data_IF_248146338926
#
_entry.id   IF_248146338926
#
_cell.length_a   1.000
_cell.length_b   1.000
_cell.length_c   1.000
_cell.angle_alpha   90.00
_cell.angle_beta   90.00
_cell.angle_gamma   90.00
#
_symmetry.space_group_name_H-M   'P 1'
#
loop_
_entity.id
_entity.type
_entity.pdbx_description
1 polymer ?
#
# COMPACT_ATOMS: atom_id res chain seq x y z
N UNK A 1 -29.17 -31.08 6.57
CA UNK A 1 -29.37 -28.94 6.65
C UNK A 1 -28.57 -28.49 6.57
N UNK A 2 -28.22 -28.15 5.55
CA UNK A 2 -26.46 -26.95 5.54
C UNK A 2 -26.98 -25.82 5.07
N UNK A 3 -27.57 -24.91 5.55
CA UNK A 3 -27.64 -23.46 5.92
C UNK A 3 -26.02 -22.97 5.56
N UNK A 4 -25.92 -22.76 4.28
CA UNK A 4 -24.39 -21.85 4.35
C UNK A 4 -25.19 -20.38 3.83
N UNK A 5 -24.83 -19.30 4.86
CA UNK A 5 -25.06 -18.13 4.78
C UNK A 5 -23.81 -17.89 4.15
N UNK A 6 -23.91 -16.73 3.10
CA UNK A 6 -23.43 -15.95 2.25
C UNK A 6 -22.75 -15.07 2.85
N UNK A 7 -21.53 -14.87 3.35
CA UNK A 7 -21.06 -13.55 3.68
C UNK A 7 -20.46 -12.62 1.90
N UNK A 8 -20.59 -11.44 2.43
CA UNK A 8 -20.07 -10.54 1.30
C UNK A 8 -19.29 -9.51 1.55
N UNK A 9 -18.05 -9.80 1.47
CA UNK A 9 -16.81 -8.85 1.49
C UNK A 9 -16.49 -7.86 0.30
N UNK A 10 -16.56 -6.74 0.46
CA UNK A 10 -16.35 -6.09 -0.39
C UNK A 10 -14.57 -5.92 -0.90
N UNK A 11 -13.63 -6.92 -0.97
CA UNK A 11 -12.12 -7.14 -1.50
C UNK A 11 -12.15 -7.90 -2.64
N UNK A 12 -11.16 -7.62 -3.32
CA UNK A 12 -10.44 -8.05 -5.01
C UNK A 12 -10.09 -9.39 -4.31
N UNK A 13 -9.88 -10.41 -5.45
CA UNK A 13 -9.55 -11.90 -5.13
C UNK A 13 -8.77 -12.34 -4.60
N UNK A 14 -7.21 -11.35 -4.83
CA UNK A 14 -6.50 -11.37 -4.11
C UNK A 14 -6.14 -11.43 -2.32
N UNK A 15 -7.34 -9.87 -2.33
CA UNK A 15 -7.31 -9.62 -0.58
C UNK A 15 -7.69 -10.73 -0.01
N UNK A 16 -9.03 -11.53 -0.65
CA UNK A 16 -10.04 -12.65 -0.34
C UNK A 16 -8.95 -13.95 0.17
N UNK A 17 -7.95 -14.33 -0.54
CA UNK A 17 -7.35 -15.29 -0.57
C UNK A 17 -6.15 -15.52 0.13
N UNK A 18 -6.03 -14.03 0.33
CA UNK A 18 -4.50 -14.22 1.60
C UNK A 18 -5.67 -14.02 2.79
N UNK A 19 -6.78 -13.68 2.93
CA UNK A 19 -7.65 -13.65 4.38
C UNK A 19 -7.96 -14.63 4.91
N UNK A 20 -8.52 -15.51 3.59
CA UNK A 20 -8.67 -17.40 3.50
C UNK A 20 -7.51 -17.66 4.02
N UNK A 21 -6.39 -17.48 3.41
CA UNK A 21 -5.20 -18.23 4.26
C UNK A 21 -5.01 -17.95 5.27
N UNK A 22 -4.80 -16.39 6.21
CA UNK A 22 -4.73 -15.91 7.43
C UNK A 22 -5.92 -16.65 8.72
N UNK A 23 -7.15 -17.00 8.04
CA UNK A 23 -7.83 -17.71 8.79
C UNK A 23 -7.64 -18.75 9.70
N UNK A 24 -6.86 -19.93 8.47
CA UNK A 24 -6.86 -21.28 8.85
C UNK A 24 -5.28 -21.02 8.82
N UNK A 25 -4.16 -20.25 9.01
CA UNK A 25 -2.86 -19.98 9.20
C UNK A 25 -2.40 -19.97 10.35
N UNK A 26 -2.87 -18.90 10.55
CA UNK A 26 -3.03 -17.52 11.98
C UNK A 26 -2.01 -16.41 11.34
N UNK A 27 -1.26 -16.64 9.58
CA UNK A 27 -0.25 -15.88 9.16
C UNK A 27 -0.97 -15.29 7.97
N UNK A 28 -0.46 -14.35 7.40
CA UNK A 28 -0.77 -13.51 6.42
C UNK A 28 0.16 -13.67 5.39
N UNK A 29 -0.29 -13.86 4.13
CA UNK A 29 0.81 -14.46 3.31
C UNK A 29 1.66 -13.53 2.71
N UNK A 30 3.16 -13.68 3.22
CA UNK A 30 3.47 -11.83 2.33
C UNK A 30 4.60 -12.33 1.23
N UNK A 31 4.57 -11.48 0.60
CA UNK A 31 5.69 -11.46 -0.84
C UNK A 31 6.71 -11.18 -0.34
N UNK A 32 7.57 -12.08 -1.05
CA UNK A 32 9.53 -12.21 -0.79
C UNK A 32 9.92 -11.45 -1.79
N UNK A 33 10.84 -10.46 -0.88
CA UNK A 33 11.83 -8.80 -1.27
C UNK A 33 12.52 -9.82 -1.67
N UNK A 34 12.37 -10.62 -3.20
CA UNK A 34 13.36 -11.32 -3.89
C UNK A 34 13.14 -10.56 -5.31
N UNK A 35 14.47 -11.22 -6.18
CA UNK A 35 14.25 -10.51 -7.39
C UNK A 35 13.06 -11.24 -8.08
N UNK A 36 11.98 -11.52 -8.12
CA UNK A 36 10.60 -12.20 -8.33
C UNK A 36 9.99 -10.78 -8.18
N UNK A 37 9.76 -10.15 -7.05
CA UNK A 37 9.38 -8.44 -6.38
C UNK A 37 9.28 -7.56 -7.32
N UNK A 38 10.82 -7.56 -7.85
CA UNK A 38 11.36 -6.45 -8.80
C UNK A 38 11.35 -6.81 -10.15
N UNK A 39 11.27 -8.00 -10.56
CA UNK A 39 10.81 -8.32 -11.91
C UNK A 39 9.38 -7.99 -12.08
N UNK A 40 8.42 -7.79 -11.37
CA UNK A 40 6.73 -7.56 -11.50
C UNK A 40 6.87 -6.32 -12.52
N UNK A 41 5.88 -6.50 -13.08
CA UNK A 41 5.20 -5.02 -13.93
C UNK A 41 4.61 -3.82 -12.43
N UNK A 42 4.54 -2.55 -13.02
CA UNK A 42 3.81 -1.71 -12.05
C UNK A 42 2.86 -2.32 -11.76
N UNK A 43 1.82 -2.86 -12.31
CA UNK A 43 0.40 -3.29 -12.54
C UNK A 43 0.11 -4.20 -11.64
N UNK A 44 1.30 -4.94 -11.27
CA UNK A 44 1.20 -6.32 -10.22
C UNK A 44 1.51 -6.07 -9.57
N UNK A 45 2.56 -5.01 -9.07
CA UNK A 45 3.13 -4.26 -7.55
C UNK A 45 1.86 -4.07 -6.96
N UNK A 46 1.28 -2.76 -7.59
CA UNK A 46 0.42 -2.34 -7.45
C UNK A 46 -1.03 -3.18 -6.69
N UNK A 47 -1.47 -4.14 -7.64
CA UNK A 47 -2.43 -4.94 -6.95
C UNK A 47 -1.98 -5.89 -5.82
N UNK A 48 -0.52 -6.27 -5.75
CA UNK A 48 -0.04 -6.65 -4.31
C UNK A 48 -0.47 -6.06 -3.14
N UNK A 49 0.11 -4.64 -3.75
CA UNK A 49 0.06 -3.45 -2.42
C UNK A 49 -1.45 -3.23 -2.02
N UNK A 50 -2.21 -3.02 -3.03
CA UNK A 50 -3.55 -2.80 -3.00
C UNK A 50 -4.84 -3.89 -2.18
N UNK A 51 -4.14 -5.21 -2.15
CA UNK A 51 -4.88 -6.23 -1.34
C UNK A 51 -4.53 -6.08 -0.04
N UNK A 52 -3.37 -5.92 0.34
CA UNK A 52 -2.97 -5.26 2.13
C UNK A 52 -3.70 -4.38 2.07
N UNK A 53 -4.41 -2.88 1.70
CA UNK A 53 -4.71 -2.12 1.85
C UNK A 53 -6.48 -2.16 1.75
N UNK A 54 -6.62 -3.15 1.26
CA UNK A 54 -8.23 -4.00 0.97
C UNK A 54 -8.65 -4.69 2.49
N UNK A 55 -7.80 -5.17 3.19
CA UNK A 55 -7.55 -6.36 4.07
C UNK A 55 -7.35 -5.29 4.93
N UNK A 56 -6.72 -4.25 4.74
CA UNK A 56 -6.08 -2.92 6.71
C UNK A 56 -7.81 -2.81 6.62
N UNK A 57 -8.30 -2.24 5.72
CA UNK A 57 -9.84 -1.41 5.88
C UNK A 57 -10.77 -2.22 6.24
N UNK A 58 -10.52 -3.43 5.69
CA UNK A 58 -11.73 -4.70 6.01
C UNK A 58 -11.12 -5.30 8.13
N UNK A 59 -10.08 -5.63 7.97
CA UNK A 59 -9.86 -5.54 9.43
C UNK A 59 -10.56 -4.65 10.40
N UNK A 60 -10.47 -3.51 10.07
CA UNK A 60 -10.74 -1.87 10.71
C UNK A 60 -12.47 -2.46 11.34
N UNK A 61 -12.98 -2.86 10.18
CA UNK A 61 -14.60 -3.13 10.15
C UNK A 61 -14.61 -4.39 11.02
N UNK A 62 -14.21 -5.40 10.87
CA UNK A 62 -14.26 -6.33 11.29
C UNK A 62 -13.51 -6.84 12.76
N UNK A 63 -12.49 -5.58 13.14
CA UNK A 63 -11.96 -5.80 14.44
C UNK A 63 -11.04 -7.02 14.77
N UNK A 64 -10.46 -7.31 13.01
CA UNK A 64 -9.28 -8.00 13.46
C UNK A 64 -8.19 -7.71 13.08
N UNK A 65 -7.30 -6.60 14.56
CA UNK A 65 -6.17 -6.36 14.72
C UNK A 65 -4.76 -6.88 14.50
N UNK A 66 -4.58 -8.22 13.86
CA UNK A 66 -3.72 -8.96 13.58
C UNK A 66 -3.79 -8.89 12.18
N UNK A 67 -4.94 -8.77 11.23
CA UNK A 67 -4.59 -8.98 10.21
C UNK A 67 -4.77 -7.22 9.55
N UNK A 68 -4.63 -5.88 10.22
CA UNK A 68 -4.69 -5.02 10.03
C UNK A 68 -2.99 -4.83 10.39
N UNK A 69 -2.31 -5.24 11.02
CA UNK A 69 -1.03 -4.82 11.67
C UNK A 69 -0.45 -5.44 10.85
N UNK A 70 -0.23 -7.17 10.49
CA UNK A 70 -0.05 -7.45 9.61
C UNK A 70 0.20 -6.87 7.93
N UNK A 71 -0.81 -6.51 7.47
CA UNK A 71 -1.12 -6.02 6.57
C UNK A 71 -0.24 -4.71 6.34
N UNK A 72 -0.32 -3.69 6.75
CA UNK A 72 0.42 -2.42 7.06
C UNK A 72 1.56 -2.88 7.37
N UNK A 73 2.80 -3.52 7.93
CA UNK A 73 3.69 -4.58 8.04
C UNK A 73 4.15 -4.65 6.72
N UNK A 74 3.09 -5.49 5.78
CA UNK A 74 3.89 -6.05 4.21
C UNK A 74 3.70 -5.27 3.42
N UNK A 75 2.61 -4.36 3.58
CA UNK A 75 3.03 -3.19 2.38
C UNK A 75 3.83 -2.21 2.59
N UNK A 76 4.20 -2.10 3.99
CA UNK A 76 5.42 -0.99 4.15
C UNK A 76 6.87 -1.27 3.77
N UNK A 77 7.09 -2.86 3.97
CA UNK A 77 8.21 -3.59 3.42
C UNK A 77 8.10 -3.76 1.90
N UNK A 78 7.17 -3.89 0.96
CA UNK A 78 7.07 -3.77 0.08
C UNK A 78 7.14 -2.43 -0.61
N UNK A 79 6.55 -1.28 -0.26
CA UNK A 79 6.26 0.08 -0.60
C UNK A 79 8.15 0.68 -0.98
N UNK A 80 8.76 0.03 -0.33
CA UNK A 80 10.78 0.32 -0.30
C UNK A 80 10.90 -0.38 -1.05
N UNK A 81 10.92 -1.27 -1.73
CA UNK A 81 11.15 -1.77 -2.98
C UNK A 81 10.21 -1.74 -4.58
N UNK A 82 9.42 -0.64 -4.30
CA UNK A 82 8.30 -0.93 -5.49
C UNK A 82 9.04 0.13 -6.29
N UNK A 83 8.66 -0.20 -7.70
CA UNK A 83 8.54 1.13 -8.58
C UNK A 83 7.40 2.23 -7.73
N UNK A 84 8.23 2.97 -8.78
CA UNK A 84 7.57 4.65 -7.71
C UNK A 84 6.39 4.49 -8.91
N UNK A 85 5.88 3.45 -9.80
CA UNK A 85 4.87 3.61 -10.13
C UNK A 85 3.76 2.97 -9.83
N UNK A 86 4.10 1.84 -9.14
CA UNK A 86 3.40 1.15 -8.22
C UNK A 86 3.06 1.92 -7.38
N UNK A 87 4.12 2.92 -6.22
CA UNK A 87 3.45 3.11 -5.15
C UNK A 87 2.92 4.69 -5.14
N UNK A 88 2.74 5.21 -6.14
CA UNK A 88 2.19 6.36 -6.38
C UNK A 88 1.04 6.32 -6.71
N UNK A 89 0.34 4.81 -7.26
CA UNK A 89 -1.30 5.04 -7.44
C UNK A 89 -1.78 3.81 -6.56
N UNK A 90 -0.77 3.49 -5.22
CA UNK A 90 -1.31 2.73 -4.09
C UNK A 90 -1.74 4.27 -3.29
N UNK A 91 -0.73 4.74 -3.41
CA UNK A 91 -1.20 6.21 -2.20
C UNK A 91 -2.70 6.18 -2.89
N UNK A 92 -2.95 6.80 -3.90
CA UNK A 92 -4.17 6.88 -4.59
C UNK A 92 -5.16 6.21 -3.96
N UNK A 93 -5.02 4.64 -4.19
CA UNK A 93 -6.12 3.84 -4.13
C UNK A 93 -5.96 3.59 -2.03
N UNK A 94 -4.79 3.72 -1.49
CA UNK A 94 -4.90 3.37 -0.01
C UNK A 94 -5.97 4.56 0.80
N UNK A 95 -5.57 5.96 -0.31
CA UNK A 95 -6.62 7.10 0.33
C UNK A 95 -8.04 6.63 0.00
N UNK A 96 -8.22 6.43 -0.95
CA UNK A 96 -9.94 6.18 -0.95
C UNK A 96 -10.53 5.61 -0.11
N UNK A 97 -9.52 4.18 0.54
CA UNK A 97 -9.62 3.24 1.79
C UNK A 97 -9.77 3.89 2.92
N UNK A 98 -9.45 5.00 3.13
CA UNK A 98 -9.17 6.13 4.28
C UNK A 98 -8.03 5.40 4.75
N UNK A 99 -6.91 4.74 4.13
CA UNK A 99 -6.13 3.74 5.27
C UNK A 99 -5.05 4.67 5.58
N UNK A 100 -4.73 5.87 6.40
CA UNK A 100 -4.23 6.84 6.12
C UNK A 100 -2.36 6.33 6.80
N UNK A 101 -2.88 5.39 7.73
CA UNK A 101 -0.72 4.81 7.94
C UNK A 101 -0.42 4.51 6.56
N UNK A 102 -1.02 3.71 5.38
CA UNK A 102 -0.85 3.22 4.61
C UNK A 102 0.01 4.24 3.61
N UNK A 103 -0.89 5.28 3.43
CA UNK A 103 -0.78 6.18 2.41
C UNK A 103 0.39 7.12 3.01
N UNK A 104 0.78 7.54 4.42
CA UNK A 104 2.12 7.88 4.89
C UNK A 104 3.57 6.88 4.65
N UNK A 105 2.96 5.77 4.55
CA UNK A 105 4.22 4.43 4.01
C UNK A 105 4.82 4.78 2.65
N UNK A 106 3.45 5.34 1.82
CA UNK A 106 3.64 5.18 0.49
C UNK A 106 4.09 6.27 0.46
N UNK A 107 4.01 7.42 0.52
CA UNK A 107 4.42 8.77 0.35
C UNK A 107 5.77 8.94 0.87
N UNK A 108 6.22 8.46 1.87
CA UNK A 108 7.79 8.44 2.37
C UNK A 108 8.73 7.60 1.52
N UNK A 109 7.85 6.47 1.03
CA UNK A 109 8.43 5.20 -0.23
C UNK A 109 9.02 6.48 -1.03
N UNK A 110 8.11 7.56 -1.69
CA UNK A 110 7.82 8.00 -3.04
C UNK A 110 8.70 9.51 -2.98
N UNK A 111 8.35 9.73 -1.56
CA UNK A 111 8.94 11.36 -1.46
C UNK A 111 10.29 12.20 -2.29
N UNK A 112 11.58 11.21 -2.25
CA UNK A 112 12.70 11.19 -2.79
C UNK A 112 12.63 11.63 -3.93
N UNK A 113 11.45 11.40 -5.17
CA UNK A 113 11.54 11.20 -6.19
C UNK A 113 10.59 12.73 -6.77
N UNK A 114 10.20 13.18 -5.85
CA UNK A 114 8.82 14.44 -5.94
C UNK A 114 9.50 15.26 -7.60
N UNK A 115 10.54 15.53 -7.84
CA UNK A 115 10.55 16.48 -9.07
C UNK A 115 10.56 15.92 -10.12
N UNK A 116 11.10 14.36 -10.22
CA UNK A 116 10.93 13.62 -11.50
C UNK A 116 9.23 13.05 -11.65
N UNK A 117 8.49 12.65 -10.16
CA UNK A 117 6.78 12.56 -10.67
C UNK A 117 6.63 13.74 -10.94
N UNK A 118 6.94 15.02 -10.53
CA UNK A 118 6.18 16.09 -10.98
C UNK A 118 6.34 16.31 -12.58
N UNK A 119 7.49 15.91 -13.22
CA UNK A 119 7.66 16.81 -14.13
C UNK A 119 7.18 15.69 -15.20
N UNK A 120 7.21 14.25 -14.78
CA UNK A 120 6.63 13.52 -15.53
C UNK A 120 5.11 12.87 -15.67
N UNK A 121 4.42 14.35 -14.87
CA UNK A 121 3.04 14.03 -14.84
C UNK A 121 1.85 13.44 -14.17
N UNK A 122 2.99 12.32 -13.42
CA UNK A 122 2.14 11.06 -12.95
C UNK A 122 1.76 11.63 -11.50
N UNK A 123 1.76 12.78 -11.05
CA UNK A 123 0.91 13.62 -10.06
C UNK A 123 0.04 14.07 -10.01
N UNK A 124 -0.38 14.36 -11.64
CA UNK A 124 -2.09 14.93 -12.00
C UNK A 124 -3.09 14.12 -11.74
N UNK A 125 -2.95 12.64 -10.87
CA UNK A 125 -3.76 11.58 -10.77
C UNK A 125 -4.32 12.12 -9.47
N UNK A 126 -3.22 12.74 -8.76
CA UNK A 126 -3.44 12.33 -7.20
C UNK A 126 -4.33 14.13 -6.84
N UNK A 127 -5.22 13.55 -5.72
CA UNK A 127 -5.73 14.87 -4.65
C UNK A 127 -4.97 16.32 -5.02
N UNK A 128 -5.58 17.25 -4.50
CA UNK A 128 -4.91 18.02 -3.46
C UNK A 128 -4.42 17.86 -2.18
N UNK A 129 -4.79 17.24 -1.76
CA UNK A 129 -4.19 16.79 0.01
C UNK A 129 -2.95 15.87 -0.04
N UNK A 130 -2.99 14.90 -0.96
CA UNK A 130 -1.88 13.86 -1.25
C UNK A 130 -0.74 14.65 -2.20
N UNK A 131 -0.83 15.54 -2.98
CA UNK A 131 0.07 16.52 -3.51
C UNK A 131 0.96 17.06 -2.65
N UNK A 132 -0.17 17.78 -1.14
CA UNK A 132 0.85 18.37 -0.35
C UNK A 132 1.53 17.68 0.07
N UNK A 133 0.53 16.46 0.62
CA UNK A 133 1.23 15.50 1.54
C UNK A 133 2.24 15.17 0.93
N UNK A 134 2.54 15.16 -0.25
CA UNK A 134 4.11 14.50 -0.90
C UNK A 134 5.05 15.88 -1.09
N UNK A 135 4.61 16.82 -1.16
CA UNK A 135 5.32 18.20 -0.85
C UNK A 135 5.92 18.43 0.18
N UNK A 136 4.94 18.16 1.41
CA UNK A 136 5.92 18.17 3.14
C UNK A 136 6.67 17.06 2.78
N UNK A 137 6.36 15.76 2.54
CA UNK A 137 7.52 14.68 2.97
C UNK A 137 8.73 14.95 1.79
N UNK A 138 8.87 15.51 0.67
CA UNK A 138 9.87 15.93 0.14
C UNK A 138 10.28 17.07 0.49
N UNK A 139 9.93 18.24 1.10
CA UNK A 139 10.55 19.24 1.50
C UNK A 139 11.27 18.25 3.22
N UNK A 140 10.65 17.67 4.04
CA UNK A 140 11.31 16.86 5.06
C UNK A 140 12.62 16.41 4.60
N UNK A 141 12.39 15.34 3.57
CA UNK A 141 13.18 14.65 3.14
C UNK A 141 14.64 15.60 2.45
N UNK A 142 14.72 16.76 1.76
CA UNK A 142 16.10 17.90 1.36
C UNK A 142 16.22 18.07 2.71
N UNK A 143 15.49 18.56 3.95
CA UNK A 143 16.06 19.20 4.79
C UNK A 143 17.32 18.43 5.52
N UNK A 144 16.82 17.16 5.55
CA UNK A 144 17.33 15.88 6.14
C UNK A 144 18.59 15.75 5.62
N UNK A 145 18.64 15.49 4.23
CA UNK A 145 19.26 14.96 3.04
C UNK A 145 20.43 16.18 2.56
N UNK A 146 20.80 17.04 3.24
CA UNK A 146 21.67 18.68 3.25
C UNK A 146 22.97 18.53 4.19
N UNK A 147 22.60 17.54 5.12
CA UNK A 147 23.82 17.68 6.32
C UNK A 147 24.86 16.64 6.67
N UNK A 148 24.91 15.77 5.74
CA UNK A 148 25.72 14.49 5.40
C UNK A 148 26.70 14.52 4.50
N UNK A 149 28.43 14.58 4.59
CA UNK A 149 29.61 14.80 3.64
C UNK A 149 30.57 14.42 5.18
#
# INVERSE_FOLDING_TARGET
>A
CSFSDVIRVPLGWQALDKLVHWFYSGELPSVALDCRWNNLSSDEQRSHLNAYAELSSLAEFWFLEGVKEESLSAASSLLGSSTSAAAVEFVAFAANLGQWEMVEAGVRSVAHLYPRLRDSGRLERLDEELLNMLRTEYVRYSQHGGGGN
#
